data_IF_301160560314
#
_entry.id   IF_301160560314
#
_cell.length_a   1.000
_cell.length_b   1.000
_cell.length_c   1.000
_cell.angle_alpha   90.00
_cell.angle_beta   90.00
_cell.angle_gamma   90.00
#
_symmetry.space_group_name_H-M   'P 1'
#
loop_
_entity.id
_entity.type
_entity.pdbx_description
1 polymer ?
#
# COMPACT_ATOMS: atom_id res chain seq x y z
N UNK A 1 17.87 1.41 3.48
CA UNK A 1 18.48 0.28 3.21
C UNK A 1 19.93 -0.26 3.55
N UNK A 2 20.59 0.85 4.20
CA UNK A 2 21.78 0.45 4.57
C UNK A 2 21.77 0.30 5.61
N UNK A 3 21.39 0.68 6.46
CA UNK A 3 21.03 -0.18 8.20
C UNK A 3 20.50 -1.30 8.24
N UNK A 4 19.28 -1.49 7.31
CA UNK A 4 18.92 -2.84 6.93
C UNK A 4 19.75 -4.14 6.85
N UNK A 5 20.65 -3.75 5.44
CA UNK A 5 22.04 -4.72 5.02
C UNK A 5 23.14 -4.85 5.76
N UNK A 6 23.12 -3.64 6.90
CA UNK A 6 23.87 -3.48 8.00
C UNK A 6 23.68 -4.58 9.18
N UNK A 7 22.37 -4.55 9.86
CA UNK A 7 21.46 -5.56 10.76
C UNK A 7 21.94 -6.89 10.21
N UNK A 8 21.35 -6.73 8.69
CA UNK A 8 20.87 -8.51 9.16
C UNK A 8 22.00 -9.27 8.10
N UNK A 9 23.28 -8.35 7.74
CA UNK A 9 24.37 -8.93 6.99
C UNK A 9 23.97 -9.86 5.42
N UNK A 10 22.73 -8.98 4.93
CA UNK A 10 22.03 -9.07 3.77
C UNK A 10 22.51 -8.00 2.43
N UNK A 11 22.70 -8.77 1.17
CA UNK A 11 23.10 -7.66 0.11
C UNK A 11 21.89 -7.73 -0.73
N UNK A 12 20.98 -8.18 -0.02
CA UNK A 12 19.44 -8.03 -0.78
C UNK A 12 18.07 -7.58 0.09
N UNK A 13 17.43 -7.28 -0.11
CA UNK A 13 15.99 -7.17 1.04
C UNK A 13 15.34 -7.13 -0.18
N UNK A 14 13.83 -7.46 0.42
CA UNK A 14 12.77 -7.92 0.10
C UNK A 14 12.38 -6.51 0.79
N UNK A 15 11.00 -5.97 -0.50
CA UNK A 15 10.44 -4.27 0.34
C UNK A 15 8.70 -4.75 0.28
N UNK A 16 7.74 -4.09 0.52
CA UNK A 16 6.91 -4.23 0.99
C UNK A 16 6.44 -2.90 1.11
N UNK A 17 4.65 -2.28 0.01
CA UNK A 17 4.29 -1.10 0.93
C UNK A 17 2.57 -1.54 0.50
N UNK A 18 2.67 -0.86 1.44
CA UNK A 18 0.57 -1.00 1.67
C UNK A 18 0.03 0.67 1.47
N UNK A 19 -1.02 0.79 0.09
CA UNK A 19 -1.59 1.59 0.12
C UNK A 19 -0.71 3.30 -0.62
N UNK A 20 -0.94 4.06 0.40
CA UNK A 20 0.29 5.24 -0.13
C UNK A 20 1.59 4.96 0.33
N UNK A 21 2.19 3.87 1.10
CA UNK A 21 3.47 3.25 1.48
C UNK A 21 3.80 2.69 0.06
N UNK A 22 2.80 1.90 -0.64
CA UNK A 22 3.38 1.37 -2.07
C UNK A 22 3.49 2.25 -2.84
N UNK A 23 3.14 3.35 -2.96
CA UNK A 23 3.44 5.11 -3.75
C UNK A 23 5.10 5.28 -3.47
N UNK A 24 4.98 5.44 -1.99
CA UNK A 24 6.52 5.76 -1.72
C UNK A 24 7.16 5.11 -2.59
N UNK A 25 7.22 3.39 -1.83
CA UNK A 25 7.96 2.26 -2.67
C UNK A 25 8.22 2.39 -3.88
N UNK A 26 7.38 2.95 -4.92
CA UNK A 26 7.85 2.88 -6.12
C UNK A 26 8.32 3.86 -6.95
N UNK A 27 8.08 5.47 -6.04
CA UNK A 27 9.26 6.09 -6.39
C UNK A 27 10.49 6.09 -5.74
N UNK A 28 10.71 5.19 -4.43
CA UNK A 28 12.03 4.49 -4.05
C UNK A 28 12.98 3.54 -5.20
N UNK A 29 11.82 2.99 -5.55
CA UNK A 29 12.78 1.90 -6.47
C UNK A 29 13.13 2.28 -7.73
N UNK A 30 12.04 3.01 -8.79
CA UNK A 30 12.39 4.08 -9.44
C UNK A 30 14.01 4.81 -9.27
N UNK A 31 13.75 5.06 -8.74
CA UNK A 31 15.63 6.50 -7.99
C UNK A 31 16.27 4.64 -7.84
N UNK A 32 16.39 3.62 -6.92
CA UNK A 32 17.23 2.63 -7.00
C UNK A 32 17.87 1.98 -8.08
N UNK A 33 16.88 1.75 -9.53
CA UNK A 33 17.22 1.52 -10.55
C UNK A 33 17.59 2.31 -11.62
N UNK A 34 17.62 3.53 -11.42
CA UNK A 34 17.98 5.01 -11.67
C UNK A 34 19.83 4.46 -11.07
N UNK A 35 19.94 4.59 -10.31
CA UNK A 35 20.91 4.32 -9.68
C UNK A 35 21.99 3.15 -9.93
N UNK A 36 21.39 2.45 -10.49
CA UNK A 36 22.13 1.07 -10.61
C UNK A 36 22.10 -0.14 -9.39
N UNK A 37 21.15 0.34 -8.39
CA UNK A 37 21.07 -0.16 -7.09
C UNK A 37 20.28 -1.40 -6.98
N UNK A 38 20.71 -2.65 -6.76
CA UNK A 38 20.07 -3.67 -7.12
C UNK A 38 19.93 -4.67 -6.06
N UNK A 39 19.59 -3.77 -4.70
CA UNK A 39 19.64 -4.38 -3.47
C UNK A 39 17.95 -4.79 -2.88
N UNK A 40 16.87 -4.04 -3.77
CA UNK A 40 15.93 -4.31 -3.46
C UNK A 40 15.78 -5.77 -4.78
N UNK A 41 15.21 -6.45 -4.52
CA UNK A 41 15.07 -7.89 -4.61
C UNK A 41 14.40 -8.40 -5.43
N UNK A 42 12.83 -8.53 -3.94
CA UNK A 42 11.40 -8.24 -4.47
C UNK A 42 10.56 -7.32 -3.78
N UNK A 43 9.56 -7.39 -4.98
CA UNK A 43 8.64 -6.27 -4.40
C UNK A 43 7.15 -6.80 -3.87
N UNK A 44 7.00 -6.93 -2.63
CA UNK A 44 5.09 -6.53 -2.48
C UNK A 44 4.24 -4.97 -2.48
N UNK A 45 3.36 -5.09 -2.85
CA UNK A 45 2.49 -4.24 -3.14
C UNK A 45 1.14 -4.50 -2.68
N UNK A 46 0.45 -4.39 -1.49
CA UNK A 46 -0.65 -4.40 -1.40
C UNK A 46 -1.73 -3.02 -1.54
N UNK A 47 -2.56 -2.76 -1.65
CA UNK A 47 -3.73 -2.50 -1.95
C UNK A 47 -3.54 -1.30 -2.39
N UNK A 48 -2.67 -1.18 -3.76
CA UNK A 48 -1.95 0.49 -4.12
C UNK A 48 -2.02 0.82 -5.51
N UNK A 49 -2.70 1.85 -5.81
CA UNK A 49 -3.16 2.61 -7.30
C UNK A 49 -1.85 3.17 -7.44
N UNK A 50 -1.18 2.86 -8.02
CA UNK A 50 -0.11 3.71 -9.27
C UNK A 50 -0.95 4.59 -10.91
N UNK A 51 -2.17 4.26 -11.18
CA UNK A 51 -2.28 4.95 -12.47
C UNK A 51 -3.94 4.79 -12.13
N UNK A 52 -4.24 6.07 -11.45
CA UNK A 52 -6.01 6.24 -11.04
C UNK A 52 -6.52 6.30 -12.38
N UNK A 53 -7.73 6.07 -13.13
CA UNK A 53 -8.54 6.55 -13.50
C UNK A 53 -10.23 7.10 -13.15
N UNK A 54 -10.52 8.19 -13.82
CA UNK A 54 -12.02 8.52 -13.98
C UNK A 54 -12.73 7.70 -13.25
N UNK A 55 -13.87 7.63 -12.43
CA UNK A 55 -14.86 6.81 -12.25
C UNK A 55 -14.06 5.55 -11.46
N UNK A 56 -12.72 5.26 -11.31
CA UNK A 56 -12.17 4.22 -10.43
C UNK A 56 -12.47 4.28 -9.05
N UNK A 57 -12.82 5.29 -8.72
CA UNK A 57 -13.20 4.89 -6.94
C UNK A 57 -14.42 6.58 -7.07
N UNK A 58 -15.70 6.32 -6.01
CA UNK A 58 -16.21 7.53 -5.56
C UNK A 58 -15.46 9.00 -4.89
N UNK A 59 -14.02 8.19 -4.62
CA UNK A 59 -13.51 9.60 -4.07
C UNK A 59 -12.72 9.81 -5.11
N UNK A 60 -12.18 9.83 -6.37
CA UNK A 60 -11.85 10.33 -7.78
C UNK A 60 -12.88 11.28 -8.01
N UNK A 61 -14.20 11.59 -7.84
CA UNK A 61 -15.58 12.51 -8.23
C UNK A 61 -15.32 13.27 -7.43
N UNK A 62 -14.94 13.66 -6.00
CA UNK A 62 -14.57 13.98 -4.99
C UNK A 62 -13.18 15.32 -5.07
N UNK A 63 -12.45 14.68 -6.13
CA UNK A 63 -11.19 15.33 -6.07
C UNK A 63 -11.37 16.00 -7.45
N UNK A 64 -11.47 17.62 -7.05
CA UNK A 64 -11.40 18.57 -8.26
C UNK A 64 -10.58 19.10 -7.98
N UNK A 65 -9.89 19.95 -9.37
CA UNK A 65 -8.56 20.80 -9.04
C UNK A 65 -8.54 21.94 -8.46
N UNK A 66 -10.01 22.73 -7.55
CA UNK A 66 -10.10 23.25 -6.91
C UNK A 66 -9.84 23.22 -5.70
N UNK A 67 -10.23 22.07 -5.32
CA UNK A 67 -10.11 21.38 -4.03
C UNK A 67 -8.84 21.02 -3.77
N UNK A 68 -7.87 20.33 -4.86
CA UNK A 68 -6.90 20.27 -4.32
C UNK A 68 -5.58 21.11 -4.47
N UNK A 69 -6.04 22.29 -5.06
CA UNK A 69 -5.26 23.59 -4.91
C UNK A 69 -5.62 24.31 -3.77
N UNK A 70 -6.70 24.15 -2.95
CA UNK A 70 -7.20 24.94 -1.70
C UNK A 70 -6.54 23.87 -0.66
N UNK A 71 -6.29 22.42 -0.54
CA UNK A 71 -5.73 21.74 0.19
C UNK A 71 -3.99 21.94 0.22
N UNK A 72 -3.46 22.29 -0.80
CA UNK A 72 -1.99 22.75 -0.81
C UNK A 72 -1.93 23.93 0.03
N UNK A 73 -2.38 25.18 -0.49
CA UNK A 73 -2.53 25.90 0.72
C UNK A 73 -2.98 25.69 1.56
N UNK A 74 -3.84 25.13 2.09
CA UNK A 74 -3.97 24.85 3.64
C UNK A 74 -3.03 24.35 4.33
N UNK A 75 -2.31 23.48 3.80
CA UNK A 75 -1.52 22.11 4.19
C UNK A 75 -0.02 23.62 3.86
N UNK A 76 0.18 24.01 3.62
CA UNK A 76 1.46 25.16 3.26
C UNK A 76 1.60 25.84 4.38
N UNK A 77 0.28 26.61 4.62
CA UNK A 77 -0.01 27.31 6.07
C UNK A 77 0.43 26.84 7.42
N UNK A 78 -0.16 25.61 7.47
CA UNK A 78 0.15 24.66 8.33
C UNK A 78 1.71 24.09 8.73
N UNK A 79 2.20 23.73 7.74
CA UNK A 79 3.61 22.85 7.63
C UNK A 79 2.82 21.36 7.37
N UNK A 80 1.64 20.98 8.18
CA UNK A 80 1.22 19.69 7.88
C UNK A 80 -0.12 19.22 7.92
N UNK A 81 -0.41 18.46 7.61
CA UNK A 81 -2.01 17.63 7.39
C UNK A 81 -2.37 17.44 8.54
N UNK A 82 -3.20 17.51 9.41
CA UNK A 82 -3.66 16.50 10.56
C UNK A 82 -4.43 15.35 10.31
N UNK A 83 -3.75 14.47 10.40
CA UNK A 83 -4.36 13.11 10.16
C UNK A 83 -5.68 12.80 10.66
N UNK A 84 -6.59 13.80 11.36
CA UNK A 84 -7.89 13.94 11.71
C UNK A 84 -8.62 14.14 10.54
N UNK A 85 -8.19 15.23 9.84
CA UNK A 85 -8.74 15.65 8.92
C UNK A 85 -8.65 15.02 7.32
N UNK A 86 -7.60 13.57 7.43
CA UNK A 86 -7.34 12.79 6.78
C UNK A 86 -8.73 11.69 7.22
N UNK A 87 -8.70 11.37 8.34
CA UNK A 87 -9.55 10.27 9.24
C UNK A 87 -11.04 10.58 8.76
N UNK A 88 -11.42 11.92 8.60
CA UNK A 88 -12.90 13.13 8.43
C UNK A 88 -13.08 12.31 6.88
N UNK A 89 -11.72 12.58 5.96
CA UNK A 89 -11.67 12.78 4.50
C UNK A 89 -12.39 10.97 4.51
N UNK A 90 -12.25 10.36 5.06
CA UNK A 90 -11.92 8.51 4.65
C UNK A 90 -13.09 8.12 5.20
N UNK A 91 -13.71 8.78 6.12
CA UNK A 91 -15.62 8.11 6.79
C UNK A 91 -16.25 8.90 5.77
N UNK A 92 -16.34 9.66 5.21
CA UNK A 92 -16.98 10.91 3.89
C UNK A 92 -16.74 9.70 2.89
N UNK A 93 -16.31 9.22 2.72
CA UNK A 93 -16.56 8.56 1.37
C UNK A 93 -17.03 7.32 1.38
N UNK A 94 -17.64 6.28 2.47
CA UNK A 94 -18.64 5.79 3.19
C UNK A 94 -19.42 6.14 4.06
N UNK A 95 -19.97 7.35 4.09
CA UNK A 95 -20.86 8.09 5.17
C UNK A 95 -21.38 7.09 5.79
N UNK A 96 -22.34 6.18 5.23
CA UNK A 96 -23.61 5.37 5.67
C UNK A 96 -22.71 4.47 6.97
N UNK A 97 -21.77 3.76 6.42
CA UNK A 97 -21.18 2.46 7.51
C UNK A 97 -20.43 3.37 8.06
N UNK A 98 -19.41 4.67 8.32
CA UNK A 98 -18.48 5.32 9.13
C UNK A 98 -19.20 6.57 9.76
N UNK A 99 -20.18 7.13 9.43
CA UNK A 99 -21.05 8.16 10.27
C UNK A 99 -22.77 7.49 10.63
N UNK A 100 -23.11 7.43 9.89
CA UNK A 100 -24.89 7.34 9.79
C UNK A 100 -25.05 6.01 10.63
N UNK A 101 -24.43 5.17 10.44
CA UNK A 101 -24.78 3.33 10.89
C UNK A 101 -24.74 3.86 12.60
N UNK A 102 -23.19 4.52 13.13
CA UNK A 102 -23.01 5.31 14.30
C UNK A 102 -23.91 6.03 15.56
N UNK A 103 -24.35 6.73 14.23
CA UNK A 103 -25.36 7.98 14.72
C UNK A 103 -26.75 7.38 15.28
N UNK A 104 -27.01 6.24 14.15
CA UNK A 104 -28.43 5.07 14.41
C UNK A 104 -28.09 4.29 15.58
N UNK A 105 -27.23 3.46 15.16
CA UNK A 105 -27.28 2.68 16.67
C UNK A 105 -26.44 2.95 17.83
N UNK A 106 -25.37 4.40 18.32
CA UNK A 106 -24.79 4.50 19.07
C UNK A 106 -25.65 5.72 19.75
N UNK A 107 -26.26 6.49 18.81
CA UNK A 107 -26.80 7.78 19.48
C UNK A 107 -28.55 7.85 19.48
N UNK A 108 -28.82 6.86 18.41
CA UNK A 108 -30.81 6.82 18.51
C UNK A 108 -31.13 5.91 18.94
N UNK A 109 -30.73 4.66 18.84
CA UNK A 109 -31.21 3.43 20.11
C UNK A 109 -30.59 3.35 21.03
N UNK A 110 -29.03 3.85 21.50
CA UNK A 110 -28.84 3.80 22.75
C UNK A 110 -28.03 2.27 22.71
N UNK A 111 -27.60 1.78 21.76
CA UNK A 111 -26.40 0.32 22.14
C UNK A 111 -24.92 1.09 22.06
N UNK A 112 -24.40 0.45 23.01
CA UNK A 112 -22.97 0.34 22.77
C UNK A 112 -22.21 0.09 21.55
N UNK A 113 -21.26 0.88 21.36
CA UNK A 113 -20.16 0.61 20.35
C UNK A 113 -19.25 -0.37 20.29
N UNK A 114 -19.70 -1.02 18.94
CA UNK A 114 -18.57 -2.13 18.83
C UNK A 114 -17.15 -2.09 19.28
N UNK A 115 -17.02 -3.14 20.10
CA UNK A 115 -15.27 -3.00 20.56
C UNK A 115 -14.55 -3.97 19.93
N UNK A 116 -14.13 -3.29 18.82
CA UNK A 116 -13.50 -3.63 17.80
C UNK A 116 -11.79 -3.40 18.44
N UNK A 117 -10.57 -3.65 18.67
CA UNK A 117 -9.52 -3.46 18.60
C UNK A 117 -8.63 -2.84 17.56
N UNK A 118 -9.09 -2.75 16.42
CA UNK A 118 -9.10 -2.55 14.88
C UNK A 118 -9.32 -1.00 14.83
N UNK A 119 -10.66 -0.11 15.62
CA UNK A 119 -10.79 1.06 15.43
C UNK A 119 -9.89 2.02 16.49
N UNK A 120 -9.36 1.12 17.54
CA UNK A 120 -8.63 2.01 18.35
C UNK A 120 -7.19 2.55 16.74
N UNK A 121 -6.87 1.18 16.30
CA UNK A 121 -5.74 1.58 15.79
C UNK A 121 -5.99 2.55 14.73
N UNK A 122 -7.39 2.18 13.91
CA UNK A 122 -7.68 3.01 12.77
C UNK A 122 -7.73 4.72 13.59
N UNK A 123 -7.57 4.98 14.62
CA UNK A 123 -8.05 6.30 15.47
C UNK A 123 -6.68 6.78 15.57
N UNK A 124 -5.87 6.13 15.93
CA UNK A 124 -4.24 6.90 15.58
C UNK A 124 -4.09 7.59 14.60
N UNK A 125 -4.46 8.57 14.32
CA UNK A 125 -4.15 8.56 13.01
C UNK A 125 -2.97 9.86 12.95
N UNK A 126 -1.88 9.63 11.47
CA UNK A 126 -0.48 10.57 11.98
C UNK A 126 -0.32 11.39 11.14
N UNK A 127 0.34 12.51 11.32
CA UNK A 127 -0.21 13.95 10.61
C UNK A 127 0.97 13.23 9.44
N UNK A 128 0.54 14.08 8.34
CA UNK A 128 1.40 13.84 7.05
C UNK A 128 2.31 15.46 7.12
N UNK A 129 3.59 15.49 6.13
CA UNK A 129 3.67 16.54 6.36
C UNK A 129 3.53 17.36 4.99
N UNK A 130 3.24 18.65 4.60
CA UNK A 130 2.84 19.40 3.45
C UNK A 130 3.69 18.93 2.39
N UNK A 131 4.46 19.19 2.33
CA UNK A 131 5.50 18.72 1.26
C UNK A 131 5.29 17.24 0.65
N UNK A 132 4.91 16.28 1.33
CA UNK A 132 4.50 14.83 0.96
C UNK A 132 3.34 14.69 0.42
N UNK A 133 2.20 15.52 1.32
CA UNK A 133 0.85 15.51 0.32
C UNK A 133 0.96 16.50 -0.62
N UNK A 134 1.95 17.37 -0.97
CA UNK A 134 1.88 18.17 -2.50
C UNK A 134 2.43 16.96 -3.55
N UNK A 135 4.00 16.33 -3.09
CA UNK A 135 4.50 15.53 -3.69
C UNK A 135 2.96 14.15 -4.68
N UNK A 136 2.49 13.85 -3.45
CA UNK A 136 1.38 12.92 -3.94
C UNK A 136 0.10 13.42 -4.58
N UNK A 137 -0.12 14.44 -4.32
CA UNK A 137 -1.36 14.82 -4.98
C UNK A 137 -0.45 15.94 -6.64
N UNK A 138 0.78 15.95 -6.82
CA UNK A 138 1.46 16.04 -7.88
C UNK A 138 1.30 14.58 -8.99
N UNK A 139 1.89 13.79 -8.17
CA UNK A 139 2.40 12.62 -8.64
C UNK A 139 0.66 12.23 -9.42
N UNK A 140 -0.05 11.93 -8.68
CA UNK A 140 -1.44 11.57 -9.31
C UNK A 140 -2.10 12.23 -10.41
N UNK A 141 -1.96 14.42 -10.06
CA UNK A 141 -2.45 15.00 -11.34
C UNK A 141 -1.50 14.69 -12.65
N UNK A 142 -0.46 14.73 -12.64
CA UNK A 142 0.59 14.37 -13.54
C UNK A 142 0.10 12.81 -14.33
N UNK A 143 -0.53 11.75 -13.26
CA UNK A 143 -0.53 10.77 -13.73
C UNK A 143 1.20 9.74 -14.20
N UNK A 144 1.83 10.28 -13.26
CA UNK A 144 3.39 10.10 -13.13
C UNK A 144 3.89 8.98 -13.48
N UNK A 145 3.18 7.99 -12.53
CA UNK A 145 4.28 6.68 -12.54
C UNK A 145 3.15 6.19 -14.17
N UNK A 146 2.34 6.31 -14.66
CA UNK A 146 1.94 5.95 -16.12
C UNK A 146 2.98 6.46 -17.11
N UNK A 147 3.76 7.67 -17.23
CA UNK A 147 4.48 8.53 -17.77
C UNK A 147 5.80 8.32 -17.97
N UNK A 148 6.27 7.39 -18.54
CA UNK A 148 7.67 7.50 -17.58
C UNK A 148 8.75 8.33 -18.72
N UNK A 149 9.67 8.75 -17.66
CA UNK A 149 10.80 9.89 -17.94
C UNK A 149 9.95 11.20 -17.80
N UNK A 150 8.84 11.48 -17.69
CA UNK A 150 8.32 12.73 -17.67
C UNK A 150 8.14 13.64 -16.25
N UNK A 151 8.40 12.84 -15.30
CA UNK A 151 7.96 13.32 -14.24
C UNK A 151 9.67 13.51 -13.14
N UNK A 152 9.69 14.67 -12.35
CA UNK A 152 11.00 14.75 -11.64
C UNK A 152 10.52 14.54 -10.04
N UNK A 153 10.84 13.39 -9.30
CA UNK A 153 10.45 13.89 -7.75
C UNK A 153 11.99 12.98 -6.96
N UNK A 154 12.50 13.41 -5.87
CA UNK A 154 13.50 13.05 -4.78
C UNK A 154 14.56 12.52 -5.44
N UNK A 155 14.88 13.69 -6.77
CA UNK A 155 16.00 14.12 -6.91
C UNK A 155 16.44 13.13 -8.42
N UNK A 156 15.26 12.11 -9.06
CA UNK A 156 15.77 11.61 -10.14
C UNK A 156 14.28 11.67 -11.35
N UNK A 157 14.23 11.29 -12.42
CA UNK A 157 13.10 11.36 -13.27
C UNK A 157 12.76 9.58 -13.16
N UNK A 158 11.10 9.43 -12.89
CA UNK A 158 10.42 8.42 -12.38
C UNK A 158 10.43 7.90 -13.57
N UNK A 159 10.91 6.53 -13.43
CA UNK A 159 10.32 5.21 -14.44
C UNK A 159 10.29 4.36 -14.27
N UNK A 160 8.97 3.38 -14.03
CA UNK A 160 8.85 1.94 -13.15
C UNK A 160 9.04 1.28 -14.35
N UNK A 161 9.43 0.81 -15.41
CA UNK A 161 9.54 0.42 -16.14
C UNK A 161 11.39 -0.47 -16.54
N UNK A 162 12.15 0.75 -15.67
CA UNK A 162 13.31 0.47 -15.04
C UNK A 162 13.45 -1.01 -14.31
N UNK A 163 12.34 -0.81 -13.00
CA UNK A 163 12.18 -1.76 -12.00
C UNK A 163 12.21 -3.37 -12.53
N UNK A 164 13.02 -3.89 -12.47
CA UNK A 164 12.12 -5.24 -13.17
C UNK A 164 12.84 -6.84 -12.20
N UNK A 165 12.97 -6.06 -10.71
CA UNK A 165 12.94 -7.19 -9.93
C UNK A 165 10.72 -8.16 -9.76
N UNK A 166 10.96 -8.90 -8.87
CA UNK A 166 9.63 -9.64 -9.02
C UNK A 166 8.68 -8.97 -8.30
N UNK A 167 7.56 -9.55 -8.99
CA UNK A 167 6.30 -8.18 -8.00
C UNK A 167 5.23 -8.88 -8.00
N UNK A 168 4.90 -9.05 -6.52
CA UNK A 168 3.57 -9.25 -5.95
C UNK A 168 2.76 -8.41 -5.63
N UNK A 169 1.56 -8.36 -5.89
CA UNK A 169 0.49 -7.49 -5.90
C UNK A 169 -0.95 -7.88 -5.05
N UNK A 170 -1.09 -7.41 -4.02
CA UNK A 170 -2.94 -7.91 -3.73
C UNK A 170 -3.62 -6.84 -3.81
N UNK A 171 -4.91 -7.34 -4.17
CA UNK A 171 -6.07 -6.17 -4.85
C UNK A 171 -7.26 -6.89 -3.31
N UNK A 172 -7.81 -5.95 -2.66
CA UNK A 172 -9.07 -6.32 -2.41
C UNK A 172 -10.84 -6.69 -3.24
N UNK A 173 -11.33 -7.53 -2.98
CA UNK A 173 -12.51 -7.86 -3.46
C UNK A 173 -13.67 -6.10 -3.81
N UNK A 174 -13.69 -5.46 -2.69
CA UNK A 174 -14.94 -4.57 -2.40
C UNK A 174 -13.83 -3.75 -1.78
N UNK A 175 -12.48 -3.51 -2.19
CA UNK A 175 -11.97 -1.83 -1.67
C UNK A 175 -12.64 -1.33 -2.58
N UNK A 176 -13.19 -0.18 -1.56
CA UNK A 176 -14.10 1.51 -2.42
C UNK A 176 -12.77 2.25 -2.64
N UNK A 177 -11.54 2.19 -1.64
CA UNK A 177 -10.38 3.02 -1.60
C UNK A 177 -9.44 3.02 -2.98
N UNK A 178 -9.08 1.66 -2.87
CA UNK A 178 -8.57 1.07 -3.93
C UNK A 178 -8.62 0.06 -4.52
N UNK A 179 -9.31 0.13 -5.86
CA UNK A 179 -10.30 -0.31 -6.60
C UNK A 179 -9.47 -1.74 -7.25
N UNK A 180 -9.25 -2.68 -7.39
CA UNK A 180 -8.53 -3.94 -7.46
C UNK A 180 -8.45 -4.07 -9.06
N UNK A 181 -9.00 -3.67 -9.50
CA UNK A 181 -8.63 -3.55 -11.53
C UNK A 181 -7.75 -1.96 -11.33
N UNK A 182 -8.06 -1.62 -10.46
CA UNK A 182 -6.57 -0.21 -10.43
C UNK A 182 -5.50 -0.67 -10.27
N UNK A 183 -5.31 -1.75 -9.16
CA UNK A 183 -4.55 -2.20 -8.20
C UNK A 183 -3.56 -3.15 -9.41
N UNK A 184 -4.70 -3.96 -10.40
CA UNK A 184 -4.00 -4.64 -11.55
C UNK A 184 -3.36 -3.93 -12.62
N UNK A 185 -4.08 -2.58 -12.70
CA UNK A 185 -3.36 -1.91 -13.54
C UNK A 185 -2.16 -1.43 -13.67
N UNK A 186 -1.75 -1.19 -12.24
CA UNK A 186 -0.49 -0.96 -11.45
C UNK A 186 0.59 -1.87 -11.84
N UNK A 187 0.12 -2.82 -12.04
CA UNK A 187 0.92 -4.13 -12.10
C UNK A 187 1.64 -3.92 -13.34
N UNK A 188 1.17 -2.96 -14.68
CA UNK A 188 1.38 -3.43 -15.94
C UNK A 188 2.60 -2.03 -16.49
N UNK A 189 2.95 -1.34 -15.06
CA UNK A 189 3.95 -0.31 -15.41
C UNK A 189 5.08 -0.49 -14.75
N UNK A 190 5.48 -1.70 -14.34
CA UNK A 190 6.72 -1.94 -14.28
C UNK A 190 7.70 -2.76 -15.10
N UNK A 191 8.74 -2.95 -15.52
CA UNK A 191 9.70 -3.66 -15.79
C UNK A 191 9.67 -5.23 -15.59
N UNK A 192 9.25 -5.34 -14.82
CA UNK A 192 8.83 -6.70 -13.94
C UNK A 192 8.72 -7.98 -14.81
N UNK A 193 9.16 -9.15 -14.96
CA UNK A 193 8.86 -10.38 -16.14
C UNK A 193 8.19 -11.14 -15.40
N UNK A 194 8.18 -11.02 -13.68
CA UNK A 194 7.73 -12.00 -12.68
C UNK A 194 6.49 -10.99 -12.11
N UNK A 195 5.67 -11.17 -12.74
CA UNK A 195 3.91 -10.30 -12.00
C UNK A 195 3.12 -11.25 -11.30
N UNK A 196 2.83 -11.42 -10.15
CA UNK A 196 1.93 -12.02 -9.77
C UNK A 196 0.72 -11.09 -9.13
N UNK A 197 -0.35 -11.44 -9.59
CA UNK A 197 -1.19 -10.76 -8.79
C UNK A 197 -2.63 -11.27 -8.33
N UNK A 198 -2.35 -11.17 -6.73
CA UNK A 198 -3.59 -11.92 -6.14
C UNK A 198 -5.03 -11.38 -5.64
N UNK A 199 -5.99 -11.56 -5.62
CA UNK A 199 -7.27 -10.78 -5.59
C UNK A 199 -8.25 -11.34 -4.00
N UNK A 200 -7.46 -10.73 -3.10
CA UNK A 200 -8.42 -11.28 -1.96
C UNK A 200 -9.61 -10.87 -1.53
N UNK A 201 -10.29 -11.52 -0.64
CA UNK A 201 -11.90 -11.23 -0.80
C UNK A 201 -11.88 -10.30 0.34
N UNK A 202 -12.82 -9.25 0.14
CA UNK A 202 -12.83 -8.39 1.24
C UNK A 202 -12.46 -6.92 0.97
N UNK A 203 -12.77 -5.59 2.12
CA UNK A 203 -12.40 -4.38 1.36
C UNK A 203 -10.82 -4.03 2.07
N UNK A 204 -10.52 -2.79 2.07
CA UNK A 204 -9.08 -2.19 1.93
C UNK A 204 -8.29 -3.13 3.32
N UNK A 205 -8.89 -3.02 4.33
CA UNK A 205 -7.69 -3.49 5.46
C UNK A 205 -7.80 -5.22 5.79
N UNK A 206 -9.32 -5.62 5.45
CA UNK A 206 -9.47 -6.94 5.45
C UNK A 206 -8.98 -7.66 4.31
N UNK A 207 -8.60 -7.20 3.24
CA UNK A 207 -8.41 -8.04 2.51
C UNK A 207 -6.59 -8.33 2.93
N UNK A 208 -6.15 -7.01 3.24
CA UNK A 208 -4.72 -7.34 4.01
C UNK A 208 -4.44 -7.99 5.03
N UNK A 209 -5.48 -7.80 6.06
CA UNK A 209 -5.66 -8.77 7.16
C UNK A 209 -6.23 -9.89 7.59
N UNK A 210 -6.50 -10.79 6.35
CA UNK A 210 -7.23 -12.32 5.99
C UNK A 210 -6.11 -12.92 6.34
N UNK A 211 -5.95 -13.41 7.79
CA UNK A 211 -5.16 -14.50 8.43
C UNK A 211 -5.62 -15.72 7.91
N UNK A 212 -4.16 -16.63 8.19
CA UNK A 212 -4.57 -18.10 8.07
C UNK A 212 -5.90 -18.37 8.91
N UNK A 213 -6.45 -19.31 8.88
CA UNK A 213 -7.79 -19.88 9.91
C UNK A 213 -9.17 -19.11 10.05
N UNK A 214 -8.91 -18.06 9.05
CA UNK A 214 -10.43 -18.04 8.75
C UNK A 214 -11.26 -18.33 7.73
N UNK A 215 -12.02 -19.46 8.44
CA UNK A 215 -12.80 -20.14 7.31
C UNK A 215 -13.68 -19.51 5.96
N UNK A 216 -14.09 -18.45 6.37
CA UNK A 216 -14.62 -17.73 5.10
C UNK A 216 -13.98 -16.74 4.53
N UNK A 217 -11.99 -16.94 4.39
CA UNK A 217 -11.69 -16.16 3.80
C UNK A 217 -11.30 -16.97 2.06
N UNK A 218 -10.72 -16.64 1.50
CA UNK A 218 -10.78 -16.75 -0.10
C UNK A 218 -9.70 -16.08 -0.88
N UNK A 219 -9.36 -16.50 -1.86
CA UNK A 219 -8.49 -15.66 -2.77
C UNK A 219 -8.53 -16.15 -4.34
N UNK A 220 -8.32 -15.19 -4.62
CA UNK A 220 -8.11 -15.74 -6.57
C UNK A 220 -7.02 -15.04 -7.40
N UNK A 221 -6.06 -16.17 -8.23
CA UNK A 221 -4.65 -16.18 -8.69
C UNK A 221 -5.07 -16.91 -9.95
N UNK A 222 -4.09 -15.93 -10.63
CA UNK A 222 -4.42 -16.47 -12.10
C UNK A 222 -3.11 -18.31 -11.97
N UNK A 223 -3.40 -18.89 -12.64
CA UNK A 223 -2.33 -19.97 -13.28
C UNK A 223 -1.50 -19.65 -14.07
N UNK A 224 -0.61 -20.58 -14.00
CA UNK A 224 0.46 -19.93 -14.55
C UNK A 224 0.99 -19.37 -15.94
N UNK A 225 1.87 -18.59 -15.90
CA UNK A 225 2.39 -17.73 -16.63
C UNK A 225 1.85 -16.22 -16.66
N UNK A 226 2.71 -15.46 -17.22
CA UNK A 226 2.93 -13.84 -17.48
C UNK A 226 0.98 -13.21 -17.47
N UNK A 227 0.66 -12.68 -16.38
CA UNK A 227 -0.63 -12.31 -15.99
C UNK A 227 -0.41 -11.02 -17.52
N UNK A 228 -2.16 -11.54 -17.59
CA UNK A 228 -3.18 -10.81 -19.22
C UNK A 228 -2.32 -8.85 -18.75
N UNK A 229 -2.15 -8.59 -19.86
CA UNK A 229 -2.31 -7.07 -19.53
C UNK A 229 -3.96 -6.65 -19.52
N UNK A 230 -5.04 -7.59 -19.72
CA UNK A 230 -6.52 -7.32 -19.79
C UNK A 230 -6.88 -7.85 -18.43
N UNK A 231 -7.52 -6.76 -17.80
CA UNK A 231 -7.69 -7.59 -16.13
C UNK A 231 -9.39 -8.59 -16.26
N UNK A 232 -9.98 -8.58 -17.23
CA UNK A 232 -11.27 -9.44 -17.30
C UNK A 232 -10.77 -10.65 -17.95
N UNK A 233 -9.76 -10.69 -18.62
CA UNK A 233 -8.70 -11.80 -19.30
C UNK A 233 -8.64 -12.70 -17.76
N UNK A 234 -7.50 -11.41 -17.35
CA UNK A 234 -6.66 -12.30 -15.93
C UNK A 234 -8.13 -13.08 -15.01
N UNK A 235 -9.16 -12.53 -14.85
CA UNK A 235 -10.22 -12.96 -14.07
C UNK A 235 -10.75 -14.28 -14.71
N UNK A 236 -10.93 -14.47 -16.01
CA UNK A 236 -11.53 -15.42 -16.56
C UNK A 236 -10.58 -16.78 -16.33
N UNK A 237 -9.13 -16.38 -16.61
CA UNK A 237 -7.85 -17.10 -16.67
C UNK A 237 -7.46 -17.92 -14.95
N UNK A 238 -8.31 -16.91 -14.02
CA UNK A 238 -7.91 -17.21 -12.29
C UNK A 238 -9.03 -18.11 -11.49
N UNK A 239 -8.37 -19.08 -10.80
CA UNK A 239 -9.19 -20.37 -9.88
C UNK A 239 -9.21 -19.34 -8.59
N UNK A 240 -10.33 -19.98 -7.89
CA UNK A 240 -11.08 -19.29 -6.84
C UNK A 240 -9.75 -20.16 -5.47
N UNK A 241 -9.41 -20.00 -4.51
CA UNK A 241 -8.63 -20.74 -3.67
C UNK A 241 -9.50 -20.27 -2.05
N UNK A 242 -9.91 -21.38 -1.36
CA UNK A 242 -10.32 -21.66 -0.08
C UNK A 242 -8.70 -20.91 0.54
N UNK A 243 -9.29 -20.24 1.77
CA UNK A 243 -8.42 -19.76 2.79
C UNK A 243 -7.36 -18.23 2.95
N UNK A 244 -6.56 -18.46 3.18
CA UNK A 244 -5.58 -16.69 3.49
C UNK A 244 -5.27 -17.06 1.96
N UNK A 245 -4.54 -16.28 1.41
CA UNK A 245 -3.44 -15.71 0.66
C UNK A 245 -2.41 -15.72 1.13
N UNK A 246 -2.05 -15.39 3.08
CA UNK A 246 -0.73 -15.36 3.17
C UNK A 246 -0.04 -16.60 3.16
N UNK A 247 -0.66 -18.28 3.03
CA UNK A 247 0.42 -18.79 3.07
C UNK A 247 1.18 -19.16 1.84
N UNK A 248 0.42 -18.14 0.57
CA UNK A 248 0.83 -18.55 -0.72
C UNK A 248 1.83 -17.21 -0.85
N UNK A 249 1.56 -16.37 -0.24
CA UNK A 249 2.65 -15.20 -0.19
C UNK A 249 3.81 -15.53 0.68
N UNK A 250 3.83 -16.16 1.06
CA UNK A 250 4.99 -17.00 2.40
C UNK A 250 6.24 -17.79 1.63
N UNK A 251 5.09 -18.54 0.36
CA UNK A 251 5.79 -19.46 0.00
C UNK A 251 6.43 -18.48 -1.23
N UNK A 252 5.84 -17.43 -1.72
CA UNK A 252 6.35 -16.64 -2.31
C UNK A 252 7.62 -15.89 -2.19
N UNK A 253 7.62 -15.49 -0.83
CA UNK A 253 8.39 -14.78 0.22
C UNK A 253 9.83 -15.79 -0.01
N UNK A 254 9.66 -17.01 0.62
CA UNK A 254 11.21 -17.63 0.70
C UNK A 254 11.33 -18.08 -0.38
N UNK A 255 10.85 -18.37 -1.53
CA UNK A 255 11.81 -18.36 -2.78
C UNK A 255 12.53 -17.23 -2.88
N UNK A 256 12.72 -16.28 -2.77
CA UNK A 256 13.50 -15.03 -2.54
C UNK A 256 14.20 -14.60 -0.99
N UNK A 257 14.34 -15.26 -0.46
CA UNK A 257 14.48 -14.81 0.82
C UNK A 257 15.71 -15.35 1.05
N UNK A 258 16.57 -15.98 0.49
CA UNK A 258 18.07 -16.80 0.16
C UNK A 258 17.81 -18.25 1.55
N UNK A 259 18.54 -18.25 2.04
CA UNK A 259 18.86 -19.12 2.67
C UNK A 259 18.29 -19.25 4.51
N UNK A 260 17.81 -20.11 5.20
CA UNK A 260 17.51 -20.21 6.67
C UNK A 260 18.57 -19.82 7.52
N UNK A 261 19.22 -19.05 8.31
CA UNK A 261 19.55 -18.30 9.29
C UNK A 261 19.08 -18.75 10.74
N UNK A 262 20.51 -18.68 11.55
CA UNK A 262 19.40 -18.57 13.03
C UNK A 262 18.91 -17.14 13.77
N UNK A 263 18.35 -16.88 14.10
CA UNK A 263 17.71 -15.76 14.68
C UNK A 263 18.72 -15.00 15.24
N UNK A 264 18.76 -14.14 15.08
CA UNK A 264 19.68 -12.93 15.80
C UNK A 264 19.37 -13.18 17.30
N UNK A 265 20.59 -13.54 18.19
CA UNK A 265 20.54 -13.18 19.64
C UNK A 265 19.97 -11.85 20.18
N UNK A 266 20.34 -10.85 19.43
CA UNK A 266 20.13 -9.37 20.05
C UNK A 266 19.60 -8.56 18.34
N UNK A 267 18.68 -7.83 18.49
CA UNK A 267 18.32 -6.56 17.95
C UNK A 267 19.39 -5.29 18.15
N UNK A 268 19.41 -5.04 16.45
CA UNK A 268 20.11 -4.18 16.28
C UNK A 268 21.51 -4.33 15.97
N UNK A 269 22.71 -3.32 15.83
CA UNK A 269 24.10 -4.06 15.91
C UNK A 269 25.10 -2.67 16.34
N UNK A 270 26.41 -2.91 16.35
CA UNK A 270 26.68 -2.26 17.35
C UNK A 270 27.15 -0.56 16.71
N UNK A 271 26.73 -0.37 15.42
CA UNK A 271 26.36 1.09 14.79
C UNK A 271 25.01 1.37 14.90
N UNK A 272 23.88 0.35 15.21
CA UNK A 272 22.55 1.02 14.99
C UNK A 272 21.95 0.39 16.31
N UNK A 273 22.66 0.37 17.55
CA UNK A 273 21.65 -0.38 19.06
C UNK A 273 20.57 -0.22 19.09
N UNK A 274 19.73 -1.42 19.40
CA UNK A 274 18.49 -1.52 20.13
C UNK A 274 18.01 0.09 21.19
N UNK A 275 17.57 0.34 20.42
CA UNK A 275 16.79 1.81 21.00
C UNK A 275 15.61 1.44 22.21
N UNK A 276 14.76 2.01 22.60
CA UNK A 276 13.64 1.15 23.22
C UNK A 276 12.63 0.29 22.88
N UNK A 277 11.35 0.02 24.12
CA UNK A 277 10.89 -1.07 23.17
C UNK A 277 9.41 -0.62 21.95
N UNK A 278 9.03 -1.02 21.46
CA UNK A 278 8.23 -1.00 20.54
C UNK A 278 6.95 -0.65 21.33
N UNK A 279 5.96 0.65 21.11
CA UNK A 279 5.80 0.95 20.07
C UNK A 279 6.70 1.91 19.47
N UNK A 280 7.90 2.30 20.93
CA UNK A 280 8.95 3.89 20.54
C UNK A 280 7.91 4.80 21.75
N UNK A 281 8.73 5.78 22.31
CA UNK A 281 8.08 6.90 22.80
C UNK A 281 7.51 7.95 21.92
N UNK A 282 7.45 8.04 20.49
CA UNK A 282 6.81 9.11 19.65
C UNK A 282 5.04 9.01 19.72
N UNK A 283 4.34 7.54 19.96
CA UNK A 283 3.05 7.71 20.16
C UNK A 283 2.30 8.05 21.65
N UNK A 284 3.20 8.92 22.72
CA UNK A 284 3.01 9.38 23.78
C UNK A 284 3.00 10.92 23.45
N UNK A 285 3.75 11.50 21.98
CA UNK A 285 3.61 12.71 21.51
C UNK A 285 2.29 13.72 20.66
#
# INVERSE_FOLDING_TARGET
LDVVCEITGSDKVNISGGCSGGQTMSVLLSKLAAMGDTRANAVTMMVCVLEPKPGDTEASSLVSHNGIALARQRAAKKGVIEGSSLARGFAWLRPNDLIWNYVINNYLLGDDPPAFDILFWNADATNLSSALMGDFLELFEANAYAAPGTFDIAGHTLDLTKVTGDLFVLGGTTDHITPWRACYRSTQLFGSKNVEFILSQAGHMQAILNPPGNPKAKYWKHSEGKAPADVTEWMKGSEEVAGSWWPHWMQWLHARSGVEVAAPKALGSKAHPAMEAAPGLYVLE
#
